data_IF_833468572567
#
_entry.id   IF_833468572567
#
_cell.length_a   1.000
_cell.length_b   1.000
_cell.length_c   1.000
_cell.angle_alpha   90.00
_cell.angle_beta   90.00
_cell.angle_gamma   90.00
#
_symmetry.space_group_name_H-M   'P 1'
#
loop_
_entity.id
_entity.type
_entity.pdbx_description
1 polymer ?
#
# COMPACT_ATOMS: atom_id res chain seq x y z
N UNK A 1 -16.84 -6.62 4.85
CA UNK A 1 -14.63 -7.45 5.48
C UNK A 1 -15.08 -6.68 6.54
N UNK A 2 -14.17 -7.31 7.60
CA UNK A 2 -13.61 -6.17 8.40
C UNK A 2 -12.49 -5.80 8.42
N UNK A 3 -12.06 -4.96 9.09
CA UNK A 3 -10.62 -4.22 9.25
C UNK A 3 -9.52 -5.17 9.21
N UNK A 4 -9.75 -6.03 10.50
CA UNK A 4 -8.66 -6.98 10.44
C UNK A 4 -8.75 -7.92 9.28
N UNK A 5 -9.70 -8.50 8.74
CA UNK A 5 -9.74 -9.01 7.79
C UNK A 5 -8.83 -8.44 6.57
N UNK A 6 -9.34 -7.18 5.87
CA UNK A 6 -8.42 -6.50 4.95
C UNK A 6 -6.48 -6.23 5.63
N UNK A 7 -6.51 -6.29 6.76
CA UNK A 7 -5.17 -6.17 7.26
C UNK A 7 -4.63 -7.48 6.58
N UNK A 8 -5.26 -8.77 7.46
CA UNK A 8 -4.84 -10.38 6.89
C UNK A 8 -4.45 -10.13 5.27
N UNK A 9 -5.25 -9.69 4.33
CA UNK A 9 -5.56 -9.51 2.41
C UNK A 9 -4.09 -9.01 2.19
N UNK A 10 -4.11 -7.67 2.83
CA UNK A 10 -3.15 -7.32 2.59
C UNK A 10 -1.47 -7.67 2.74
N UNK A 11 -1.31 -8.37 3.74
CA UNK A 11 0.04 -8.58 4.53
C UNK A 11 -0.12 -10.36 3.28
N UNK A 12 -1.08 -10.85 2.75
CA UNK A 12 -0.37 -11.48 1.78
C UNK A 12 -0.07 -11.22 0.24
N UNK A 13 -0.27 -10.31 0.14
CA UNK A 13 -0.14 -9.81 -1.44
C UNK A 13 1.18 -9.17 -1.42
N UNK A 14 1.68 -9.93 -2.71
CA UNK A 14 3.20 -9.97 -3.26
C UNK A 14 3.17 -9.06 -4.22
N UNK A 15 4.27 -8.16 -4.32
CA UNK A 15 4.44 -7.07 -5.76
C UNK A 15 5.47 -7.98 -6.27
N UNK A 16 5.53 -7.41 -7.53
CA UNK A 16 6.60 -8.20 -8.79
C UNK A 16 7.56 -6.83 -8.12
N UNK A 17 8.90 -7.70 -7.57
CA UNK A 17 9.99 -6.39 -7.93
C UNK A 17 11.03 -6.81 -9.82
N UNK A 18 10.94 -5.30 -10.26
CA UNK A 18 11.36 -5.57 -11.41
C UNK A 18 12.81 -4.74 -11.35
N UNK A 19 14.11 -5.30 -12.11
CA UNK A 19 14.96 -4.54 -12.14
C UNK A 19 15.09 -3.24 -12.45
N UNK A 20 14.34 -2.50 -13.14
CA UNK A 20 14.14 -1.16 -14.08
C UNK A 20 13.61 -0.07 -12.69
N UNK A 21 13.69 1.10 -13.16
CA UNK A 21 12.80 1.82 -12.22
C UNK A 21 11.29 1.37 -12.07
N UNK A 22 11.07 1.14 -10.91
CA UNK A 22 9.59 1.19 -10.05
C UNK A 22 9.39 1.91 -8.93
N UNK A 23 8.74 1.78 -8.45
CA UNK A 23 8.30 2.43 -7.11
C UNK A 23 9.19 1.71 -5.76
N UNK A 24 9.75 2.54 -5.44
CA UNK A 24 9.84 2.43 -4.14
C UNK A 24 9.74 1.44 -2.68
N UNK A 25 10.35 0.16 -2.83
CA UNK A 25 9.86 -1.07 -1.74
C UNK A 25 9.95 -0.65 -0.57
N UNK A 26 10.41 0.25 -0.05
CA UNK A 26 10.81 0.71 1.12
C UNK A 26 9.65 1.77 1.26
N UNK A 27 9.41 2.51 0.59
CA UNK A 27 8.15 3.23 0.88
C UNK A 27 6.80 3.19 0.46
N UNK A 28 6.23 2.08 0.20
CA UNK A 28 5.37 1.06 -0.45
C UNK A 28 5.70 0.17 1.07
N UNK A 29 6.56 -0.30 1.38
CA UNK A 29 6.01 -1.31 2.84
C UNK A 29 6.25 -0.43 3.80
N UNK A 30 6.40 0.46 4.10
CA UNK A 30 6.23 1.27 5.33
C UNK A 30 4.87 2.09 5.40
N UNK A 31 4.23 2.64 4.07
CA UNK A 31 2.73 3.16 3.64
C UNK A 31 2.05 1.78 4.17
N UNK A 32 2.53 0.41 3.53
CA UNK A 32 1.19 -0.91 3.46
C UNK A 32 1.37 -1.32 5.16
N UNK A 33 2.25 -1.05 5.76
CA UNK A 33 2.74 -0.99 7.10
C UNK A 33 1.92 -0.57 8.28
N UNK A 34 2.34 1.06 7.95
CA UNK A 34 1.10 1.37 8.97
C UNK A 34 -0.24 1.42 8.20
N UNK A 35 -0.40 1.12 7.26
CA UNK A 35 -2.34 1.03 7.15
C UNK A 35 -2.38 -0.49 7.78
N UNK A 36 -1.54 -1.25 7.83
CA UNK A 36 -1.81 -2.52 8.59
C UNK A 36 -2.06 -2.07 9.74
N UNK A 37 -0.95 -1.36 10.91
CA UNK A 37 -1.17 -0.94 11.98
C UNK A 37 -2.50 -0.04 12.82
N UNK A 38 -3.27 0.49 11.74
CA UNK A 38 -3.94 1.46 11.74
C UNK A 38 -5.47 0.47 11.48
N UNK A 39 -5.45 -0.65 10.30
CA UNK A 39 -6.44 -1.58 10.37
C UNK A 39 -6.63 -2.35 11.73
N UNK A 40 -5.20 -2.79 12.60
CA UNK A 40 -5.62 -3.56 13.50
C UNK A 40 -5.66 -3.32 14.69
N UNK A 41 -5.66 -1.43 14.58
CA UNK A 41 -5.84 -0.67 16.09
C UNK A 41 -4.75 -0.69 17.17
N UNK A 42 -3.39 -0.81 16.05
CA UNK A 42 -1.93 -0.81 16.75
C UNK A 42 -1.32 0.10 16.80
N UNK A 43 -2.14 1.43 16.00
CA UNK A 43 -1.29 2.56 15.38
C UNK A 43 -2.37 3.45 14.89
N UNK A 44 -1.80 4.70 14.58
CA UNK A 44 -2.64 5.85 13.85
C UNK A 44 -3.61 5.34 12.78
N UNK A 45 -4.78 5.67 12.67
CA UNK A 45 -5.34 5.33 11.54
C UNK A 45 -4.88 6.22 10.19
N UNK A 46 -4.43 5.50 9.34
CA UNK A 46 -3.44 6.31 8.04
C UNK A 46 -5.12 6.36 6.81
N UNK A 47 -4.85 7.79 6.93
CA UNK A 47 -6.38 8.42 5.89
C UNK A 47 -6.15 7.75 4.40
N UNK A 48 -7.11 7.34 3.57
CA UNK A 48 -7.34 7.46 2.35
C UNK A 48 -6.79 9.03 1.63
N UNK A 49 -6.50 9.77 2.14
CA UNK A 49 -5.88 11.15 1.68
C UNK A 49 -4.11 11.06 1.37
N UNK A 50 -3.50 9.83 2.84
CA UNK A 50 -2.33 9.52 2.36
C UNK A 50 -1.98 8.77 1.01
N UNK A 51 -2.80 7.31 0.91
CA UNK A 51 -2.16 6.79 -0.26
C UNK A 51 -2.94 7.37 -1.36
N UNK A 52 -3.77 8.48 -2.05
CA UNK A 52 -3.90 9.36 -2.56
C UNK A 52 -2.44 10.61 -2.98
N UNK A 53 -2.19 11.07 -1.86
CA UNK A 53 -1.10 11.25 -2.03
C UNK A 53 0.18 10.69 -2.40
N UNK A 54 0.40 9.55 -1.84
CA UNK A 54 1.51 8.50 -2.36
C UNK A 54 1.62 8.46 -4.04
N UNK A 55 0.11 8.25 -4.54
CA UNK A 55 -0.48 7.58 -5.50
C UNK A 55 0.08 8.40 -6.75
N UNK A 56 -0.17 10.05 -6.35
CA UNK A 56 0.44 10.76 -7.18
C UNK A 56 1.88 11.34 -7.02
N UNK A 57 2.65 11.36 -6.05
CA UNK A 57 4.37 11.66 -6.57
C UNK A 57 4.99 10.17 -5.66
N UNK A 58 4.72 9.17 -6.05
CA UNK A 58 5.82 8.29 -5.79
C UNK A 58 7.34 8.26 -5.75
N UNK A 59 7.58 7.49 -4.38
CA UNK A 59 9.10 7.43 -4.78
C UNK A 59 9.45 6.60 -6.10
N UNK A 60 10.29 6.64 -6.34
CA UNK A 60 10.88 5.88 -7.66
C UNK A 60 12.45 5.10 -6.77
N UNK A 61 12.62 3.64 -7.60
CA UNK A 61 13.89 3.21 -6.90
C UNK A 61 14.44 2.11 -7.82
N UNK A 62 15.62 2.09 -8.37
CA UNK A 62 16.16 0.77 -8.85
C UNK A 62 16.83 -0.48 -7.95
N UNK A 63 16.51 -1.52 -7.87
CA UNK A 63 15.16 -2.30 -8.50
C UNK A 63 14.27 -1.52 -7.39
N UNK A 64 13.04 -1.86 -7.98
CA UNK A 64 12.10 -1.35 -7.56
C UNK A 64 10.42 -2.10 -7.70
N UNK A 65 9.38 -1.98 -6.75
CA UNK A 65 8.13 -2.57 -7.44
C UNK A 65 7.45 -2.20 -8.78
N UNK A 66 7.53 -3.27 -9.58
CA UNK A 66 6.46 -2.72 -11.07
C UNK A 66 5.29 -1.72 -10.47
N UNK A 67 5.41 -0.61 -11.29
CA UNK A 67 4.48 0.68 -10.95
C UNK A 67 3.11 0.17 -11.00
N UNK A 68 3.17 -0.47 -12.39
CA UNK A 68 1.39 -0.78 -12.42
C UNK A 68 0.96 -1.43 -11.49
N UNK A 69 1.49 -3.10 -11.03
CA UNK A 69 1.06 -3.76 -9.87
C UNK A 69 0.75 -2.95 -8.66
N UNK A 70 1.83 -2.42 -8.18
CA UNK A 70 2.22 -1.49 -6.86
C UNK A 70 0.82 -0.05 -7.43
N UNK A 71 0.74 0.28 -7.86
CA UNK A 71 -0.50 1.17 -8.37
C UNK A 71 -1.68 0.19 -8.39
N UNK A 72 -2.05 -0.38 -8.60
CA UNK A 72 -3.21 -1.07 -9.41
C UNK A 72 -3.60 -1.65 -7.57
N UNK A 73 -2.48 -2.18 -6.33
CA UNK A 73 -2.56 -2.68 -5.37
C UNK A 73 -3.39 -1.50 -4.46
N UNK A 74 -2.37 -0.44 -4.88
CA UNK A 74 -2.55 0.72 -3.60
C UNK A 74 -3.99 1.67 -4.23
N UNK A 75 -4.52 1.24 -5.04
CA UNK A 75 -6.29 1.83 -5.68
C UNK A 75 -7.11 0.94 -4.78
N UNK A 76 -6.66 -0.13 -4.95
CA UNK A 76 -7.59 -1.57 -4.79
C UNK A 76 -7.78 -1.26 -2.82
N UNK A 77 -7.02 -0.97 -2.37
CA UNK A 77 -7.07 -0.93 -1.45
C UNK A 77 -7.44 0.04 -0.88
N UNK A 78 -6.98 1.59 -1.41
CA UNK A 78 -8.01 2.83 -0.87
C UNK A 78 -9.35 2.59 -1.19
N UNK A 79 -9.67 1.91 -2.30
CA UNK A 79 -11.49 1.15 -2.58
C UNK A 79 -11.87 0.63 -1.36
N UNK A 80 -11.47 -0.28 -0.80
CA UNK A 80 -11.62 -1.50 0.17
C UNK A 80 -11.51 -0.52 1.71
N UNK A 81 -11.03 0.32 1.68
CA UNK A 81 -10.53 1.02 3.18
C UNK A 81 -11.63 1.98 3.06
N UNK A 82 -12.33 2.51 2.01
CA UNK A 82 -13.80 3.08 1.79
C UNK A 82 -15.17 2.73 2.06
N UNK A 83 -14.54 1.41 1.86
CA UNK A 83 -16.24 0.44 2.07
C UNK A 83 -16.18 -0.12 3.47
N UNK A 84 -15.65 0.09 4.51
CA UNK A 84 -15.96 -0.52 5.56
C UNK A 84 -15.59 0.49 6.97
#
# INVERSE_FOLDING_TARGET
MSPRQLAREVRKFELPVVPRLGYSQQDVDDLVSRIVAGLEGKGPAVDRREIVSFLSSPTLSSPGYDSSSARVFLTNLFGLMGRI
#
